data_IF_736499690933
#
_entry.id   IF_736499690933
#
_cell.length_a   1.000
_cell.length_b   1.000
_cell.length_c   1.000
_cell.angle_alpha   90.00
_cell.angle_beta   90.00
_cell.angle_gamma   90.00
#
_symmetry.space_group_name_H-M   'P 1'
#
loop_
_entity.id
_entity.type
_entity.pdbx_description
1 polymer ?
#
# COMPACT_ATOMS: atom_id res chain seq x y z
N UNK A 1 -5.72 14.51 24.84
CA UNK A 1 -6.18 15.40 24.02
C UNK A 1 -7.05 14.91 23.11
N UNK A 2 -8.83 14.98 23.83
CA UNK A 2 -9.66 14.82 22.78
C UNK A 2 -9.77 15.43 21.72
N UNK A 3 -9.13 15.19 20.56
CA UNK A 3 -9.81 16.38 19.24
C UNK A 3 -11.16 16.44 19.12
N UNK A 4 -11.57 17.59 19.11
CA UNK A 4 -12.84 17.78 19.09
C UNK A 4 -13.25 18.27 17.40
N UNK A 5 -12.53 17.89 16.43
CA UNK A 5 -12.76 17.94 14.73
C UNK A 5 -12.37 18.90 14.25
N UNK A 6 -12.34 19.47 13.00
CA UNK A 6 -13.46 18.80 12.06
C UNK A 6 -12.99 17.30 11.73
N UNK A 7 -13.98 16.34 11.74
CA UNK A 7 -13.75 15.16 10.89
C UNK A 7 -14.91 15.15 9.73
N UNK A 8 -14.38 14.07 8.75
CA UNK A 8 -14.85 13.97 7.67
C UNK A 8 -15.51 12.54 7.25
N UNK A 9 -16.18 12.07 6.66
CA UNK A 9 -16.69 10.51 6.05
C UNK A 9 -15.63 10.46 5.05
N UNK A 10 -15.21 9.56 4.52
CA UNK A 10 -14.55 9.01 3.59
C UNK A 10 -15.38 7.44 3.33
N UNK A 11 -15.50 7.30 2.22
CA UNK A 11 -16.20 6.29 1.13
C UNK A 11 -15.26 4.94 1.77
N UNK A 12 -13.84 5.02 1.76
CA UNK A 12 -13.36 3.88 1.88
C UNK A 12 -13.71 2.60 1.02
N UNK A 13 -14.66 2.72 -0.04
CA UNK A 13 -14.11 1.91 -1.45
C UNK A 13 -13.59 2.82 -2.23
N UNK A 14 -12.24 2.43 -3.15
CA UNK A 14 -11.65 3.79 -3.71
C UNK A 14 -11.46 2.97 -5.34
N UNK A 15 -12.39 1.64 -5.25
CA UNK A 15 -12.69 1.22 -6.94
C UNK A 15 -13.77 2.21 -7.66
N UNK A 16 -13.72 1.43 -9.07
CA UNK A 16 -14.36 2.02 -10.46
C UNK A 16 -15.98 2.34 -10.19
N UNK A 17 -16.67 0.85 -10.15
CA UNK A 17 -17.92 0.09 -9.99
C UNK A 17 -19.27 1.22 -9.00
N UNK A 18 -18.57 1.28 -8.00
CA UNK A 18 -19.15 2.20 -6.89
C UNK A 18 -20.06 4.00 -6.98
N UNK A 19 -19.62 4.39 -8.27
CA UNK A 19 -20.01 5.50 -9.07
C UNK A 19 -20.48 5.54 -10.08
N UNK A 20 -21.79 6.37 -9.83
CA UNK A 20 -22.82 6.07 -10.90
C UNK A 20 -22.59 7.21 -11.83
N UNK A 21 -22.67 7.44 -13.11
CA UNK A 21 -22.27 8.70 -14.20
C UNK A 21 -23.60 8.22 -14.77
N UNK A 22 -24.41 9.73 -15.36
CA UNK A 22 -25.05 9.72 -16.56
C UNK A 22 -24.25 9.43 -18.14
N UNK A 23 -25.20 10.00 -18.94
CA UNK A 23 -24.30 10.01 -20.43
C UNK A 23 -23.50 11.26 -20.57
N UNK A 24 -23.68 12.45 -20.26
CA UNK A 24 -23.29 13.78 -20.20
C UNK A 24 -21.97 13.76 -18.89
N UNK A 25 -21.56 12.51 -18.66
CA UNK A 25 -20.08 12.11 -17.55
C UNK A 25 -20.60 12.99 -15.81
N UNK A 26 -21.74 13.61 -15.88
CA UNK A 26 -22.18 13.85 -14.50
C UNK A 26 -22.20 12.84 -13.41
N UNK A 27 -21.76 12.90 -12.61
CA UNK A 27 -21.98 12.04 -11.13
C UNK A 27 -23.40 12.02 -10.23
N UNK A 28 -24.38 11.69 -10.45
CA UNK A 28 -25.56 11.99 -9.82
C UNK A 28 -25.70 11.10 -8.46
N UNK A 29 -24.57 9.74 -7.99
CA UNK A 29 -24.84 9.53 -7.17
C UNK A 29 -23.66 8.29 -6.64
N UNK A 30 -23.25 8.12 -5.53
CA UNK A 30 -22.39 6.97 -4.93
C UNK A 30 -22.81 6.15 -4.04
N UNK A 31 -22.87 5.19 -4.38
CA UNK A 31 -23.33 3.84 -3.58
C UNK A 31 -22.18 3.18 -2.55
N UNK A 32 -22.60 2.13 -2.18
CA UNK A 32 -21.69 0.90 -1.27
C UNK A 32 -21.17 1.42 -0.25
N UNK A 33 -21.62 2.27 0.50
CA UNK A 33 -20.65 2.96 1.82
C UNK A 33 -20.80 2.45 3.08
N UNK A 34 -20.50 1.10 3.18
CA UNK A 34 -20.30 -0.27 4.33
C UNK A 34 -19.29 -0.10 4.61
N UNK A 35 -18.13 0.13 3.60
CA UNK A 35 -17.11 0.52 4.04
C UNK A 35 -16.25 2.25 4.78
N UNK A 36 -17.45 2.74 4.81
CA UNK A 36 -17.14 4.62 5.19
C UNK A 36 -16.99 5.18 6.59
N UNK A 37 -15.60 5.34 6.88
CA UNK A 37 -15.63 5.77 8.58
C UNK A 37 -15.25 7.46 8.58
N UNK A 38 -15.25 7.82 9.94
CA UNK A 38 -14.77 9.15 9.95
C UNK A 38 -13.14 9.33 10.02
N UNK A 39 -12.51 10.66 9.09
CA UNK A 39 -11.06 10.52 9.03
C UNK A 39 -10.80 11.97 9.03
N UNK A 40 -9.62 12.70 9.07
CA UNK A 40 -9.26 14.14 9.05
C UNK A 40 -9.50 14.26 7.60
N UNK A 41 -9.15 15.85 7.24
CA UNK A 41 -9.07 16.00 5.97
C UNK A 41 -7.81 15.83 4.94
N UNK A 42 -6.88 15.42 5.74
CA UNK A 42 -5.46 14.98 4.51
C UNK A 42 -6.10 13.46 4.43
N UNK A 43 -6.56 12.56 4.98
CA UNK A 43 -7.03 10.91 4.47
C UNK A 43 -8.04 11.44 3.86
N UNK A 44 -9.29 12.03 4.10
CA UNK A 44 -10.20 11.92 3.30
C UNK A 44 -9.97 12.23 1.73
N UNK A 45 -9.41 13.44 1.54
CA UNK A 45 -9.18 14.34 0.14
C UNK A 45 -8.16 14.48 -0.64
N UNK A 46 -7.37 12.81 0.09
CA UNK A 46 -6.39 12.37 -1.05
C UNK A 46 -7.17 11.74 -2.19
N UNK A 47 -6.16 11.66 -3.28
CA UNK A 47 -6.80 10.72 -4.39
C UNK A 47 -7.18 9.34 -4.61
N UNK A 48 -8.27 8.84 -4.89
CA UNK A 48 -8.92 7.81 -5.06
C UNK A 48 -8.16 6.45 -5.40
N UNK A 49 -7.74 5.45 -5.00
CA UNK A 49 -6.29 4.69 -5.49
C UNK A 49 -6.43 4.28 -6.73
N UNK A 50 -7.74 4.25 -7.22
CA UNK A 50 -7.72 3.53 -8.62
C UNK A 50 -7.58 4.57 -9.89
N UNK A 51 -7.11 6.00 -9.35
CA UNK A 51 -6.16 7.25 -9.78
C UNK A 51 -4.36 7.28 -9.72
N UNK A 52 -4.01 5.97 -8.81
CA UNK A 52 -2.81 6.32 -8.47
C UNK A 52 -1.81 6.00 -10.13
N UNK A 53 -1.22 6.22 -10.19
CA UNK A 53 -0.22 6.13 -11.62
C UNK A 53 0.49 4.58 -11.34
N UNK A 54 1.24 4.07 -12.47
CA UNK A 54 1.43 2.66 -12.14
C UNK A 54 3.26 2.49 -11.42
N UNK A 55 3.69 3.66 -11.54
CA UNK A 55 4.74 4.08 -10.93
C UNK A 55 4.67 4.06 -9.42
N UNK A 56 3.85 4.01 -8.58
CA UNK A 56 3.28 4.15 -7.49
C UNK A 56 3.93 2.65 -6.93
N UNK A 57 3.12 1.41 -7.55
CA UNK A 57 3.12 0.28 -7.65
C UNK A 57 4.63 -0.25 -7.56
N UNK A 58 5.40 0.59 -8.09
CA UNK A 58 6.69 0.42 -7.88
C UNK A 58 7.64 1.20 -7.32
N UNK A 59 6.95 1.57 -6.19
CA UNK A 59 7.45 2.22 -4.64
C UNK A 59 7.51 3.84 -5.03
N UNK A 60 7.46 4.56 -6.14
CA UNK A 60 7.58 6.01 -6.51
C UNK A 60 6.38 6.80 -5.86
N UNK A 61 6.44 8.22 -4.82
CA UNK A 61 5.69 8.76 -4.30
C UNK A 61 5.67 10.26 -5.33
N UNK A 62 6.75 10.94 -6.45
CA UNK A 62 6.88 11.99 -6.78
C UNK A 62 5.59 11.50 -7.88
N UNK A 63 5.82 10.64 -8.36
CA UNK A 63 5.06 10.79 -9.82
C UNK A 63 3.25 10.78 -9.69
N UNK A 64 2.43 11.88 -10.04
CA UNK A 64 1.40 11.92 -10.24
C UNK A 64 0.55 11.58 -11.59
N UNK A 65 -0.80 11.02 -11.43
CA UNK A 65 -1.26 10.37 -13.07
C UNK A 65 -2.07 11.73 -13.62
N UNK A 66 -2.66 11.80 -14.88
CA UNK A 66 -3.36 12.33 -15.26
C UNK A 66 -4.60 12.27 -14.51
N UNK A 67 -5.19 11.73 -14.32
CA UNK A 67 -6.58 11.44 -13.75
C UNK A 67 -6.21 12.43 -12.07
N UNK A 68 -5.37 12.39 -11.30
CA UNK A 68 -4.70 12.90 -9.92
C UNK A 68 -4.45 14.23 -10.60
N UNK A 69 -3.76 14.83 -11.67
CA UNK A 69 -3.65 16.52 -11.97
C UNK A 69 -5.02 16.91 -12.33
N UNK A 70 -6.01 16.11 -13.08
CA UNK A 70 -7.42 16.62 -13.08
C UNK A 70 -8.28 16.74 -11.72
N UNK A 71 -7.73 15.98 -10.64
CA UNK A 71 -8.25 15.89 -9.53
C UNK A 71 -7.92 17.51 -8.55
N UNK A 72 -6.66 17.02 -9.02
CA UNK A 72 -6.12 18.74 -8.39
C UNK A 72 -7.17 20.17 -8.92
N UNK A 73 -6.92 19.89 -10.62
CA UNK A 73 -7.93 21.08 -11.51
C UNK A 73 -9.14 21.62 -10.96
N UNK A 74 -9.76 20.14 -10.70
CA UNK A 74 -11.15 20.54 -10.39
C UNK A 74 -11.27 21.05 -9.36
N UNK A 75 -10.53 20.56 -7.92
CA UNK A 75 -10.73 21.25 -6.92
C UNK A 75 -10.11 22.79 -6.73
N UNK A 76 -9.00 23.45 -7.41
CA UNK A 76 -8.80 24.52 -7.77
C UNK A 76 -10.08 25.28 -8.27
N UNK A 77 -10.69 24.78 -9.86
CA UNK A 77 -11.82 25.55 -10.04
C UNK A 77 -13.02 25.68 -9.18
N UNK A 78 -13.22 24.96 -8.69
CA UNK A 78 -14.41 25.17 -7.41
C UNK A 78 -13.47 25.80 -6.11
N UNK A 79 -12.44 26.26 -6.28
CA UNK A 79 -11.42 27.77 -5.08
C UNK A 79 -11.65 27.12 -3.77
N UNK A 80 -10.90 25.63 -4.12
CA UNK A 80 -10.60 24.33 -3.26
C UNK A 80 -9.13 24.33 -2.95
N UNK A 81 -8.53 25.37 -3.82
CA UNK A 81 -6.90 24.75 -3.34
C UNK A 81 -5.89 23.80 -1.90
N UNK A 82 -7.02 24.06 -1.47
CA UNK A 82 -6.75 23.04 -0.31
C UNK A 82 -6.84 21.49 -0.15
N UNK A 83 -7.92 21.47 -0.76
CA UNK A 83 -8.18 20.12 -1.08
C UNK A 83 -7.29 19.52 -2.18
N UNK A 84 -6.67 20.59 -3.55
CA UNK A 84 -5.83 20.07 -4.60
C UNK A 84 -4.56 19.92 -3.67
N UNK A 85 -4.02 20.54 -2.27
CA UNK A 85 -3.19 20.23 -2.00
C UNK A 85 -2.81 19.22 -0.90
N UNK A 86 -4.24 18.29 -0.26
CA UNK A 86 -4.69 17.03 0.17
C UNK A 86 -4.23 16.06 -1.25
N UNK A 87 -4.70 16.25 -2.56
CA UNK A 87 -4.08 15.29 -3.18
C UNK A 87 -2.38 15.08 -3.59
N UNK A 88 -2.12 16.22 -3.85
CA UNK A 88 -0.38 16.31 -4.42
C UNK A 88 0.38 15.91 -2.91
N UNK A 89 -0.36 15.83 -1.42
CA UNK A 89 0.89 15.57 -0.24
C UNK A 89 0.51 14.48 0.01
N UNK A 90 -0.73 13.75 -0.62
CA UNK A 90 -1.49 12.79 0.25
C UNK A 90 -0.87 11.35 0.30
N UNK A 91 0.23 11.11 -0.34
CA UNK A 91 1.03 9.68 -0.85
C UNK A 91 1.23 8.97 0.44
N UNK A 92 1.66 9.52 2.15
CA UNK A 92 1.64 8.93 3.10
C UNK A 92 0.31 7.86 3.40
N UNK A 93 -0.97 8.69 3.03
CA UNK A 93 -1.92 7.78 3.42
C UNK A 93 -2.24 6.73 2.47
N UNK A 94 -2.04 7.07 1.27
CA UNK A 94 -2.00 5.88 0.24
C UNK A 94 -1.34 4.61 0.52
N UNK A 95 0.34 5.14 0.79
CA UNK A 95 0.97 4.20 1.82
C UNK A 95 0.49 3.36 2.67
N UNK A 96 -0.27 3.99 3.77
CA UNK A 96 -0.52 3.10 4.74
C UNK A 96 -2.08 2.59 4.12
N UNK A 97 -2.80 2.89 3.42
CA UNK A 97 -3.78 2.35 2.76
C UNK A 97 -3.20 0.97 2.26
N UNK A 98 -2.61 1.22 1.63
CA UNK A 98 -1.85 -0.26 0.31
C UNK A 98 -1.36 -1.06 1.44
N UNK A 99 -0.63 -0.69 2.79
CA UNK A 99 -0.35 -1.63 3.24
C UNK A 99 -1.16 -2.09 4.71
N UNK A 100 -1.57 -1.36 4.74
CA UNK A 100 -2.52 -2.14 6.30
C UNK A 100 -3.98 -2.32 5.65
N UNK A 101 -4.69 -1.98 4.49
CA UNK A 101 -5.60 -2.57 3.86
C UNK A 101 -5.44 -3.86 2.98
N UNK A 102 -4.78 -3.35 1.58
CA UNK A 102 -4.10 -4.53 0.99
C UNK A 102 -3.05 -5.54 1.60
N UNK A 103 -2.34 -5.35 2.75
CA UNK A 103 -1.14 -5.92 3.15
C UNK A 103 -0.40 -6.23 2.00
N UNK A 104 0.34 -5.36 1.39
CA UNK A 104 1.14 -5.17 0.24
C UNK A 104 2.65 -4.90 1.03
N UNK A 105 3.27 -6.25 2.16
CA UNK A 105 4.30 -6.27 2.17
C UNK A 105 5.67 -6.58 1.31
N UNK A 106 5.61 -5.59 0.11
CA UNK A 106 6.69 -5.62 -0.68
C UNK A 106 7.90 -4.55 -0.57
N UNK A 107 8.99 -4.93 -0.73
CA UNK A 107 10.54 -4.45 -0.47
C UNK A 107 10.08 -2.41 -1.16
N UNK A 108 9.55 -2.24 -2.09
CA UNK A 108 8.93 -1.51 -3.12
C UNK A 108 8.45 -0.31 -2.24
N UNK A 109 7.41 -1.25 -1.72
CA UNK A 109 6.21 -0.67 -0.95
C UNK A 109 6.80 0.40 0.19
N UNK A 110 7.54 -0.78 1.05
CA UNK A 110 7.94 -0.52 2.27
C UNK A 110 8.83 0.75 2.45
N UNK A 111 9.58 0.87 0.95
CA UNK A 111 10.48 2.02 0.94
C UNK A 111 9.42 3.10 0.30
N UNK A 112 8.89 2.86 -0.02
CA UNK A 112 7.63 4.18 -0.86
C UNK A 112 7.51 4.75 0.32
N UNK A 113 6.41 3.69 1.20
CA UNK A 113 6.25 4.24 2.77
C UNK A 113 7.07 4.69 3.59
N UNK A 114 8.35 4.40 4.05
CA UNK A 114 9.36 5.32 4.60
C UNK A 114 9.73 6.49 4.08
N UNK A 115 9.87 6.66 2.58
CA UNK A 115 10.01 7.76 2.08
C UNK A 115 9.17 8.69 2.64
N UNK A 116 7.65 8.57 1.94
CA UNK A 116 6.75 9.09 1.89
C UNK A 116 6.43 9.91 3.81
N UNK A 117 6.78 9.01 4.86
CA UNK A 117 6.69 9.25 6.10
C UNK A 117 8.08 10.17 6.47
N UNK A 118 8.63 10.57 6.16
CA UNK A 118 10.09 10.84 6.41
C UNK A 118 10.55 11.88 5.32
N UNK A 119 9.53 12.24 4.31
CA UNK A 119 9.48 13.36 3.70
C UNK A 119 11.30 13.64 2.42
N UNK A 120 10.96 12.31 2.50
CA UNK A 120 12.64 11.85 1.29
C UNK A 120 12.03 11.72 -0.31
N UNK A 121 12.92 12.52 -0.92
CA UNK A 121 12.77 12.85 -1.99
C UNK A 121 12.78 10.67 -3.12
N UNK A 122 12.45 10.60 -4.14
CA UNK A 122 12.31 9.08 -4.45
C UNK A 122 13.57 9.14 -5.36
N UNK A 123 14.85 9.27 -4.51
CA UNK A 123 15.95 9.04 -5.00
C UNK A 123 16.06 7.33 -5.37
N UNK A 124 16.37 7.19 -6.71
CA UNK A 124 16.51 6.09 -7.55
C UNK A 124 17.80 4.87 -7.27
N UNK A 125 17.80 3.61 -7.05
CA UNK A 125 16.70 2.97 -6.63
C UNK A 125 16.52 1.53 -5.81
N UNK A 126 15.05 1.14 -6.45
CA UNK A 126 15.02 0.40 -4.61
C UNK A 126 16.45 -0.48 -3.92
N UNK A 127 16.33 -0.31 -3.00
CA UNK A 127 17.91 -0.72 -1.84
C UNK A 127 17.62 -2.35 -2.03
N UNK A 128 16.63 -3.04 -2.00
CA UNK A 128 16.67 -4.39 -2.38
C UNK A 128 15.80 -4.97 -3.27
N UNK A 129 15.75 -5.99 -4.10
CA UNK A 129 15.11 -6.61 -4.73
C UNK A 129 13.76 -7.50 -3.83
N UNK A 130 14.29 -8.26 -2.83
CA UNK A 130 13.60 -9.41 -2.32
C UNK A 130 13.28 -8.94 -0.68
N UNK A 131 12.02 -9.54 0.18
CA UNK A 131 12.04 -9.20 1.37
C UNK A 131 13.23 -9.81 2.06
N UNK A 132 13.68 -11.22 1.28
CA UNK A 132 15.32 -11.34 2.40
C UNK A 132 16.33 -10.59 2.58
N UNK A 133 16.58 -10.35 1.34
CA UNK A 133 17.58 -8.69 1.34
C UNK A 133 17.57 -8.01 2.51
N UNK A 134 16.52 -7.34 2.36
CA UNK A 134 15.90 -5.95 2.80
C UNK A 134 15.84 -6.40 4.73
N UNK A 135 15.22 -7.93 4.47
CA UNK A 135 15.62 -8.28 6.51
C UNK A 135 16.78 -8.18 6.89
N UNK A 136 17.85 -8.47 5.88
CA UNK A 136 18.88 -8.85 6.25
C UNK A 136 19.55 -7.44 6.17
N UNK A 137 19.46 -6.52 5.66
CA UNK A 137 19.70 -5.34 5.26
C UNK A 137 19.69 -4.59 6.82
N UNK A 138 17.94 -4.45 6.78
CA UNK A 138 17.83 -3.71 8.45
C UNK A 138 18.07 -4.68 9.55
N UNK A 139 18.47 -6.21 9.86
CA UNK A 139 18.76 -6.42 10.71
C UNK A 139 20.24 -6.16 11.35
N UNK A 140 20.99 -6.14 9.67
CA UNK A 140 22.86 -5.43 10.23
C UNK A 140 22.60 -3.78 10.69
N UNK A 141 21.82 -3.00 9.99
CA UNK A 141 21.25 -1.84 10.26
C UNK A 141 21.14 -1.48 11.77
N UNK A 142 20.47 -2.30 12.07
CA UNK A 142 19.73 -2.30 13.62
C UNK A 142 20.36 -3.35 14.43
N UNK A 143 21.33 -3.82 14.29
CA UNK A 143 21.86 -4.81 15.49
C UNK A 143 22.49 -4.43 16.30
N UNK A 144 22.51 -3.17 16.74
CA UNK A 144 22.42 -2.77 17.94
C UNK A 144 21.52 -2.17 18.96
N UNK A 145 19.88 -2.04 18.36
CA UNK A 145 18.50 -2.00 18.82
C UNK A 145 18.41 -3.06 19.47
N UNK A 146 17.94 -2.76 21.15
CA UNK A 146 17.27 -3.34 22.03
C UNK A 146 16.22 -4.53 21.81
N UNK A 147 15.37 -3.24 21.06
CA UNK A 147 13.98 -3.93 20.21
C UNK A 147 14.15 -5.01 19.53
N UNK A 148 15.14 -4.94 18.42
CA UNK A 148 15.64 -6.01 17.27
C UNK A 148 16.49 -7.31 18.26
N UNK A 149 17.26 -7.25 18.87
CA UNK A 149 17.71 -7.90 19.98
C UNK A 149 17.00 -9.00 20.43
N UNK A 150 15.76 -8.17 21.13
CA UNK A 150 14.74 -9.08 21.88
C UNK A 150 14.36 -9.82 21.04
N UNK A 151 13.54 -9.51 19.71
CA UNK A 151 12.98 -10.35 18.65
C UNK A 151 13.73 -11.15 18.23
N UNK A 152 15.07 -10.74 17.95
CA UNK A 152 15.72 -12.31 17.50
C UNK A 152 16.33 -13.22 18.16
N UNK A 153 15.92 -12.65 19.82
CA UNK A 153 16.52 -13.85 20.34
C UNK A 153 14.49 -14.44 21.10
N UNK A 154 13.65 -13.98 20.77
CA UNK A 154 12.39 -14.46 20.77
C UNK A 154 11.71 -14.46 19.89
N UNK A 155 12.04 -15.09 18.31
CA UNK A 155 11.20 -15.71 17.25
C UNK A 155 9.82 -16.17 17.29
N UNK A 156 9.11 -15.48 16.50
CA UNK A 156 7.81 -15.98 16.20
C UNK A 156 7.58 -17.39 15.89
N UNK A 157 6.15 -18.23 16.75
CA UNK A 157 6.06 -19.29 16.43
C UNK A 157 5.93 -19.40 14.84
N UNK A 158 7.03 -20.44 14.32
CA UNK A 158 6.21 -20.79 12.29
C UNK A 158 5.28 -20.79 12.83
N UNK A 159 4.28 -20.16 11.43
CA UNK A 159 3.24 -21.03 11.12
C UNK A 159 3.80 -22.56 10.24
N UNK A 160 3.10 -23.59 10.28
CA UNK A 160 3.92 -25.14 10.08
C UNK A 160 3.36 -24.66 8.38
N UNK A 161 4.96 -25.05 7.98
CA UNK A 161 4.89 -24.95 5.86
C UNK A 161 5.78 -24.12 5.53
N UNK A 162 6.81 -22.99 6.70
CA UNK A 162 7.43 -21.86 6.32
C UNK A 162 8.63 -22.32 6.47
N UNK A 163 9.41 -22.68 5.26
CA UNK A 163 10.80 -23.07 5.57
C UNK A 163 12.04 -21.67 4.94
N UNK A 164 11.99 -20.83 6.38
CA UNK A 164 12.64 -19.58 5.62
C UNK A 164 13.91 -20.45 6.61
N UNK A 165 15.14 -20.35 5.65
CA UNK A 165 16.61 -20.72 5.73
C UNK A 165 17.25 -19.02 6.38
N UNK A 166 17.34 -19.29 7.54
CA UNK A 166 17.99 -18.32 8.31
C UNK A 166 19.36 -18.57 7.94
N UNK A 167 20.39 -17.62 7.85
CA UNK A 167 21.63 -17.50 7.81
C UNK A 167 22.49 -18.11 9.07
N UNK A 168 23.55 -18.84 8.93
CA UNK A 168 23.50 -19.96 10.44
C UNK A 168 24.43 -19.78 10.92
N UNK A 169 25.35 -18.56 10.78
CA UNK A 169 26.20 -17.77 11.55
C UNK A 169 26.26 -16.44 11.53
N UNK A 170 26.06 -16.13 12.37
CA UNK A 170 26.48 -14.48 13.61
C UNK A 170 27.60 -15.17 14.15
N UNK A 171 29.36 -14.72 13.27
CA UNK A 171 30.13 -14.71 14.24
C UNK A 171 30.52 -14.22 15.43
N UNK A 172 30.70 -15.36 16.28
CA UNK A 172 30.80 -15.17 17.49
C UNK A 172 30.35 -15.81 19.14
N UNK A 173 29.38 -16.58 18.56
CA UNK A 173 27.94 -17.56 19.50
C UNK A 173 28.72 -18.90 19.85
N UNK A 174 29.77 -19.63 20.83
CA UNK A 174 29.60 -20.41 21.12
C UNK A 174 28.70 -21.23 21.89
N UNK A 175 28.19 -22.34 20.83
CA UNK A 175 26.81 -23.03 21.05
C UNK A 175 27.28 -24.55 21.80
N UNK A 176 26.82 -24.89 22.56
CA UNK A 176 27.01 -26.36 23.35
C UNK A 176 26.40 -27.04 22.74
N UNK A 177 26.86 -28.18 22.34
CA UNK A 177 26.44 -29.69 21.45
C UNK A 177 25.78 -30.51 22.36
N UNK A 178 23.92 -30.45 21.62
CA UNK A 178 23.34 -31.72 22.33
C UNK A 178 23.16 -32.13 21.27
N UNK A 179 23.60 -33.86 21.14
CA UNK A 179 23.47 -34.60 20.17
C UNK A 179 21.94 -34.66 20.62
N UNK A 180 21.81 -35.31 18.74
CA UNK A 180 20.34 -35.85 19.39
C UNK A 180 20.41 -36.53 17.48
N UNK A 181 20.65 -38.29 17.96
CA UNK A 181 20.29 -39.08 16.29
C UNK A 181 18.61 -39.52 16.33
N UNK A 182 18.18 -39.36 15.08
CA UNK A 182 17.35 -40.17 14.27
C UNK A 182 17.48 -40.42 13.12
N UNK A 183 18.03 -41.21 12.67
CA UNK A 183 17.68 -42.38 11.29
C UNK A 183 16.40 -42.32 10.61
N UNK A 184 16.69 -42.51 9.28
CA UNK A 184 15.67 -42.32 7.83
C UNK A 184 15.35 -43.60 7.54
N UNK A 185 14.05 -43.42 7.31
CA UNK A 185 13.24 -44.95 6.44
C UNK A 185 12.53 -44.04 5.60
N UNK A 186 13.13 -45.00 4.09
CA UNK A 186 12.44 -44.08 3.35
C UNK A 186 11.23 -44.85 3.25
N UNK A 187 10.11 -44.54 2.40
CA UNK A 187 8.58 -45.26 1.48
C UNK A 187 8.83 -44.54 0.49
N UNK A 188 8.05 -44.90 -0.81
CA UNK A 188 8.04 -44.61 -2.15
C UNK A 188 6.20 -44.00 -1.71
N UNK A 189 5.90 -42.74 -2.84
CA UNK A 189 4.66 -42.36 -2.97
C UNK A 189 4.94 -41.66 -4.01
N UNK A 190 4.72 -41.90 -5.39
CA UNK A 190 3.54 -41.47 -6.75
C UNK A 190 3.62 -39.97 -6.65
N UNK A 191 3.72 -39.62 -7.76
CA UNK A 191 3.34 -38.04 -8.29
C UNK A 191 2.06 -38.07 -9.01
N UNK A 192 1.38 -37.06 -8.95
CA UNK A 192 0.16 -36.81 -10.28
C UNK A 192 1.34 -35.14 -10.94
N UNK A 193 1.39 -35.05 -12.01
CA UNK A 193 1.40 -33.86 -13.00
C UNK A 193 0.48 -33.34 -13.18
N UNK A 194 0.65 -31.48 -12.43
CA UNK A 194 -0.84 -30.36 -12.65
C UNK A 194 0.17 -30.29 -14.17
N UNK A 195 -1.20 -29.96 -14.34
CA UNK A 195 -1.19 -29.30 -16.00
C UNK A 195 -0.73 -27.44 -15.48
N UNK A 196 -0.39 -26.99 -16.57
CA UNK A 196 -0.33 -26.01 -17.01
C UNK A 196 -1.38 -24.80 -17.08
N UNK A 197 -1.57 -23.72 -15.89
CA UNK A 197 -2.30 -22.42 -16.04
C UNK A 197 -1.51 -21.15 -16.95
N UNK A 198 -2.72 -20.97 -17.99
CA UNK A 198 -2.27 -19.78 -18.72
C UNK A 198 -2.17 -18.60 -18.36
N UNK A 199 -1.21 -17.84 -18.50
CA UNK A 199 -0.92 -16.18 -18.47
C UNK A 199 -2.25 -15.68 -19.27
N UNK A 200 -3.11 -15.20 -18.75
CA UNK A 200 -3.85 -14.10 -19.49
C UNK A 200 -3.46 -12.74 -19.71
N UNK A 201 -2.42 -12.48 -20.15
CA UNK A 201 -1.72 -11.25 -20.82
C UNK A 201 -3.15 -10.51 -21.61
N UNK A 202 -3.86 -9.49 -20.87
CA UNK A 202 -5.37 -8.45 -21.51
C UNK A 202 -4.31 -7.17 -21.69
N UNK A 203 -3.70 -6.62 -23.10
CA UNK A 203 -3.45 -5.60 -22.86
C UNK A 203 -4.35 -4.36 -23.03
N UNK A 204 -4.64 -3.31 -22.55
CA UNK A 204 -5.82 -2.62 -22.60
C UNK A 204 -5.27 -1.44 -23.71
N UNK A 205 -5.72 -1.11 -24.52
CA UNK A 205 -5.25 0.30 -25.18
C UNK A 205 -6.59 0.45 -25.68
N UNK A 206 -6.95 1.58 -24.59
CA UNK A 206 -7.75 3.31 -25.17
C UNK A 206 -7.58 4.58 -24.49
N UNK A 207 -6.87 4.76 -24.93
CA UNK A 207 -6.95 6.46 -25.18
C UNK A 207 -7.39 6.79 -25.33
N UNK A 208 -8.55 7.78 -25.03
CA UNK A 208 -9.54 8.56 -25.54
C UNK A 208 -9.37 9.89 -24.32
N UNK A 209 -9.43 11.26 -25.08
CA UNK A 209 -8.72 12.17 -24.46
C UNK A 209 -10.37 12.39 -23.25
N UNK A 210 -10.03 12.59 -22.06
CA UNK A 210 -11.61 12.54 -21.15
C UNK A 210 -11.22 14.25 -21.45
N UNK A 211 -12.34 14.99 -20.86
CA UNK A 211 -12.68 15.92 -21.30
C UNK A 211 -12.86 17.08 -19.97
N UNK A 212 -11.99 18.39 -20.24
CA UNK A 212 -11.21 18.66 -18.86
C UNK A 212 -12.94 19.45 -17.26
N UNK A 213 -13.82 18.88 -18.08
CA UNK A 213 -14.72 19.20 -17.15
C UNK A 213 -15.79 18.80 -16.50
N UNK A 214 -15.32 17.39 -16.43
CA UNK A 214 -15.98 16.15 -16.14
C UNK A 214 -15.41 15.75 -14.42
N UNK A 215 -14.57 15.82 -13.87
CA UNK A 215 -14.05 15.60 -12.80
C UNK A 215 -14.74 16.38 -11.44
N UNK A 216 -15.83 16.13 -10.84
CA UNK A 216 -16.56 16.71 -10.00
C UNK A 216 -16.62 15.58 -8.24
N UNK A 217 -15.73 15.84 -7.22
CA UNK A 217 -15.95 15.12 -6.40
C UNK A 217 -15.60 15.50 -5.44
N UNK A 218 -16.55 15.43 -4.02
CA UNK A 218 -15.66 16.09 -2.49
C UNK A 218 -16.74 17.50 -2.52
N UNK A 219 -17.73 17.98 -2.84
CA UNK A 219 -18.60 18.87 -1.57
C UNK A 219 -18.72 18.58 -0.15
N UNK A 220 -18.19 19.61 0.88
CA UNK A 220 -18.61 19.14 2.15
C UNK A 220 -20.25 19.05 1.90
N UNK A 221 -20.68 18.23 2.22
CA UNK A 221 -22.15 17.82 2.74
C UNK A 221 -22.47 18.98 4.15
N UNK A 222 -22.83 19.77 4.10
CA UNK A 222 -23.58 20.77 5.13
C UNK A 222 -24.45 20.33 5.81
N UNK A 223 -24.21 19.77 6.64
CA UNK A 223 -24.89 18.79 7.83
C UNK A 223 -25.22 20.19 8.69
N UNK A 224 -26.18 21.34 7.96
CA UNK A 224 -27.25 21.88 9.02
C UNK A 224 -28.48 21.46 8.85
N UNK A 225 -29.33 20.03 9.32
CA UNK A 225 -30.22 20.28 9.57
C UNK A 225 -30.20 18.45 10.72
N UNK A 226 -30.32 18.86 11.75
CA UNK A 226 -30.93 17.60 12.95
C UNK A 226 -31.06 18.84 14.34
#
# INVERSE_FOLDING_TARGET
>A
MRRTGPFFIKHDDDEYDHIRANEEGEVPGVIDWEWSYTTTKYEEFISPSGYLPDEFFQGTNDSLSTLETALMEAYISFERPDLAACVKNGRKYHRLNDMLKWMMFVPAHLDGLYRAFNELPDATPARTQTVHERVLELVEKYKDNAGLKYLLANPLPRFPGEDVVVPEEIPGGRRRNKKTTHQVTTEDGMLPTASNGELLSGTFHNEQPIDREQLVMCLPMDISYA
#
